data_IF_931575717633
#
_entry.id   IF_931575717633
#
_cell.length_a   1.000
_cell.length_b   1.000
_cell.length_c   1.000
_cell.angle_alpha   90.00
_cell.angle_beta   90.00
_cell.angle_gamma   90.00
#
_symmetry.space_group_name_H-M   'P 1'
#
loop_
_entity.id
_entity.type
_entity.pdbx_description
1 polymer ?
#
# COMPACT_ATOMS: atom_id res chain seq x y z
N UNK A 1 -19.56 -17.51 -10.04
CA UNK A 1 -19.59 -16.31 -10.19
C UNK A 1 -20.61 -15.56 -10.14
N UNK A 2 -21.31 -14.58 -8.65
CA UNK A 2 -22.37 -14.06 -8.53
C UNK A 2 -22.15 -13.04 -8.71
N UNK A 3 -22.96 -11.89 -9.55
CA UNK A 3 -23.26 -10.69 -10.16
C UNK A 3 -24.60 -10.04 -9.74
N UNK A 4 -24.33 -8.93 -8.88
CA UNK A 4 -25.49 -8.07 -8.24
C UNK A 4 -25.79 -7.18 -9.57
N UNK A 5 -26.59 -6.51 -10.44
CA UNK A 5 -26.72 -5.39 -11.19
C UNK A 5 -28.22 -4.40 -10.75
N UNK A 6 -28.34 -3.80 -11.17
CA UNK A 6 -28.93 -2.67 -11.38
C UNK A 6 -28.71 -1.03 -11.87
N UNK A 7 -29.51 -0.03 -11.94
CA UNK A 7 -29.80 1.56 -12.31
C UNK A 7 -28.82 2.26 -11.26
N UNK A 8 -28.46 2.77 -11.25
CA UNK A 8 -27.48 3.91 -10.40
C UNK A 8 -28.88 4.46 -9.22
N UNK A 9 -28.26 4.11 -8.23
CA UNK A 9 -29.39 4.56 -7.05
C UNK A 9 -29.85 3.18 -6.55
N UNK A 10 -30.23 2.23 -7.45
CA UNK A 10 -31.30 1.43 -6.74
C UNK A 10 -30.48 0.26 -5.56
N UNK A 11 -29.92 0.65 -4.67
CA UNK A 11 -28.79 0.07 -3.43
C UNK A 11 -28.02 -0.86 -3.47
N UNK A 12 -27.50 -1.12 -4.59
CA UNK A 12 -26.32 -2.59 -5.22
C UNK A 12 -25.51 -1.76 -3.78
N UNK A 13 -24.63 -1.10 -3.75
CA UNK A 13 -23.82 -0.74 -2.85
C UNK A 13 -24.44 -0.87 -1.40
N UNK A 14 -25.36 -0.42 -0.94
CA UNK A 14 -25.89 -0.55 0.27
C UNK A 14 -26.14 -1.92 0.60
N UNK A 15 -26.12 -3.07 -0.62
CA UNK A 15 -26.76 -4.08 -0.10
C UNK A 15 -25.49 -4.83 0.11
N UNK A 16 -24.41 -4.56 -1.06
CA UNK A 16 -23.11 -5.96 -1.52
C UNK A 16 -22.06 -5.08 -0.33
N UNK A 17 -21.65 -3.85 0.04
CA UNK A 17 -20.64 -3.03 0.53
C UNK A 17 -20.79 -3.07 1.81
N UNK A 18 -22.35 -2.93 2.24
CA UNK A 18 -22.71 -2.36 3.45
C UNK A 18 -22.96 -3.51 4.66
N UNK A 19 -24.49 -3.82 3.96
CA UNK A 19 -25.52 -4.64 4.55
C UNK A 19 -25.01 -6.32 4.86
N UNK A 20 -24.03 -6.77 3.26
CA UNK A 20 -23.81 -7.84 3.40
C UNK A 20 -22.54 -8.47 4.05
N UNK A 21 -21.95 -7.21 4.27
CA UNK A 21 -19.95 -7.27 4.76
C UNK A 21 -20.83 -7.12 6.52
N UNK A 22 -21.87 -6.25 7.18
CA UNK A 22 -21.79 -6.35 8.37
C UNK A 22 -22.66 -7.52 8.90
N UNK A 23 -23.96 -8.30 8.43
CA UNK A 23 -24.53 -9.60 8.95
C UNK A 23 -23.52 -10.67 8.67
N UNK A 24 -22.66 -10.66 7.70
CA UNK A 24 -21.51 -11.92 7.51
C UNK A 24 -20.45 -11.62 8.98
N UNK A 25 -20.14 -10.53 8.63
CA UNK A 25 -19.20 -10.34 10.36
C UNK A 25 -19.66 -10.49 11.22
N UNK A 26 -20.92 -10.60 11.35
CA UNK A 26 -21.57 -10.23 12.71
C UNK A 26 -21.62 -12.01 13.18
N UNK A 27 -21.92 -12.75 12.02
CA UNK A 27 -22.81 -14.17 11.66
C UNK A 27 -20.86 -15.08 12.22
N UNK A 28 -20.12 -14.59 11.54
CA UNK A 28 -18.77 -14.99 11.81
C UNK A 28 -18.02 -14.65 13.17
N UNK A 29 -19.07 -14.10 14.00
CA UNK A 29 -18.72 -13.75 15.70
C UNK A 29 -16.91 -12.25 15.51
N UNK A 30 -17.32 -11.41 14.14
CA UNK A 30 -16.15 -10.28 14.32
C UNK A 30 -16.88 -9.11 14.02
N UNK A 31 -16.24 -8.52 15.22
CA UNK A 31 -16.93 -7.10 15.43
C UNK A 31 -16.54 -6.41 14.35
N UNK A 32 -17.61 -5.50 13.60
CA UNK A 32 -17.46 -4.72 12.48
C UNK A 32 -16.58 -3.51 13.02
N UNK A 33 -15.16 -3.31 12.94
CA UNK A 33 -14.45 -2.27 13.48
C UNK A 33 -14.64 -1.31 12.61
N UNK A 34 -15.75 -0.37 12.73
CA UNK A 34 -15.71 1.02 12.35
C UNK A 34 -14.35 1.60 12.76
N UNK A 35 -13.60 1.58 11.57
CA UNK A 35 -12.03 2.59 11.83
C UNK A 35 -12.65 3.76 11.70
N UNK A 36 -12.19 4.68 12.84
CA UNK A 36 -12.60 6.14 13.44
C UNK A 36 -12.06 6.70 12.38
N UNK A 37 -12.51 7.93 11.63
CA UNK A 37 -12.32 8.53 11.01
C UNK A 37 -11.10 9.49 11.60
N UNK A 38 -9.42 9.20 10.27
CA UNK A 38 -8.58 9.66 10.66
C UNK A 38 -8.53 11.17 9.71
N UNK A 39 -9.03 11.96 10.19
CA UNK A 39 -8.65 13.35 9.43
C UNK A 39 -9.69 14.46 9.18
N UNK A 40 -10.13 15.58 9.08
CA UNK A 40 -11.16 16.25 9.13
C UNK A 40 -12.09 16.46 7.98
N UNK A 41 -11.49 15.92 6.70
CA UNK A 41 -12.56 15.07 5.51
C UNK A 41 -12.88 14.15 5.32
N UNK A 42 -12.91 13.08 6.46
CA UNK A 42 -13.36 11.74 6.67
C UNK A 42 -14.70 12.14 7.85
N UNK A 43 -14.79 13.21 8.55
CA UNK A 43 -15.39 13.34 9.71
C UNK A 43 -16.33 14.28 8.78
N UNK A 44 -16.30 14.62 7.72
CA UNK A 44 -17.28 15.22 7.08
C UNK A 44 -18.22 14.21 5.99
N UNK A 45 -17.04 12.82 5.70
CA UNK A 45 -17.90 12.24 4.92
C UNK A 45 -18.59 10.63 5.72
N UNK A 46 -18.61 11.22 6.44
CA UNK A 46 -19.89 10.66 7.97
C UNK A 46 -21.17 10.25 6.94
N UNK A 47 -21.64 9.39 5.64
CA UNK A 47 -22.55 9.15 5.58
C UNK A 47 -23.63 8.93 7.00
N UNK A 48 -24.57 9.61 7.48
CA UNK A 48 -25.54 9.17 8.62
C UNK A 48 -25.72 7.13 8.17
N UNK A 49 -24.73 6.95 9.25
CA UNK A 49 -24.72 5.41 9.90
C UNK A 49 -26.59 4.80 9.52
N UNK A 50 -26.81 4.23 8.32
CA UNK A 50 -28.33 3.94 7.82
C UNK A 50 -27.97 2.68 8.90
N UNK A 51 -28.89 2.63 9.78
CA UNK A 51 -28.90 1.10 10.57
C UNK A 51 -29.12 -0.04 9.57
N UNK A 52 -28.74 -0.81 9.03
CA UNK A 52 -28.57 -2.13 8.05
C UNK A 52 -29.56 -3.16 9.36
N UNK A 53 -30.30 -3.60 8.24
CA UNK A 53 -31.67 -4.72 8.74
C UNK A 53 -31.48 -5.53 7.93
N UNK A 54 -31.83 -6.80 8.69
CA UNK A 54 -31.92 -8.16 7.66
C UNK A 54 -31.04 -9.33 8.11
N UNK A 55 -31.42 -10.44 7.46
CA UNK A 55 -30.83 -11.90 8.92
C UNK A 55 -30.11 -12.91 7.71
N UNK A 56 -29.21 -13.76 7.74
CA UNK A 56 -28.95 -14.94 6.95
C UNK A 56 -29.50 -15.72 7.28
N UNK A 57 -30.72 -16.63 6.48
CA UNK A 57 -31.21 -17.74 7.04
C UNK A 57 -30.65 -19.06 7.02
N UNK A 58 -29.71 -19.01 5.38
CA UNK A 58 -28.91 -20.10 5.68
C UNK A 58 -27.42 -20.03 5.18
N UNK A 59 -26.89 -20.94 5.00
CA UNK A 59 -25.36 -20.82 4.07
C UNK A 59 -24.15 -20.55 4.94
N UNK A 60 -24.42 -20.30 5.71
CA UNK A 60 -23.40 -19.39 7.09
C UNK A 60 -22.38 -20.72 7.32
N UNK A 61 -22.53 -21.51 7.53
CA UNK A 61 -21.75 -22.60 7.51
C UNK A 61 -20.89 -23.05 6.68
N UNK A 62 -20.75 -22.61 5.49
CA UNK A 62 -19.92 -22.49 3.95
C UNK A 62 -19.04 -21.36 4.28
N UNK A 63 -18.79 -20.81 4.84
CA UNK A 63 -18.54 -19.30 4.98
C UNK A 63 -17.59 -19.26 6.14
N UNK A 64 -16.40 -18.60 6.12
CA UNK A 64 -15.10 -19.29 7.01
C UNK A 64 -14.37 -18.04 7.05
N UNK A 65 -14.77 -16.75 6.19
CA UNK A 65 -14.06 -15.93 6.08
C UNK A 65 -14.37 -14.66 4.84
N UNK A 66 -14.63 -13.45 5.23
CA UNK A 66 -15.45 -12.60 4.30
C UNK A 66 -14.17 -11.66 3.96
N UNK A 67 -13.30 -11.28 2.97
CA UNK A 67 -12.12 -10.79 2.33
C UNK A 67 -12.94 -9.05 1.37
N UNK A 68 -13.64 -8.19 1.93
CA UNK A 68 -14.05 -7.07 1.26
C UNK A 68 -12.39 -6.26 0.46
N UNK A 69 -13.07 -6.30 -0.69
CA UNK A 69 -12.11 -5.54 -1.71
C UNK A 69 -12.71 -4.68 -2.26
N UNK A 70 -12.31 -3.41 -1.63
CA UNK A 70 -12.67 -2.34 -1.88
C UNK A 70 -12.08 -1.40 -3.23
N UNK A 71 -12.35 -0.17 -3.69
CA UNK A 71 -11.65 0.83 -3.92
C UNK A 71 -10.45 2.05 -3.22
N UNK A 72 -11.18 2.03 -2.56
CA UNK A 72 -10.25 2.11 -1.09
C UNK A 72 -8.69 2.34 -1.09
N UNK A 73 -7.94 4.07 -1.26
CA UNK A 73 -6.70 3.95 -1.26
C UNK A 73 -5.71 3.26 -0.75
N UNK A 74 -4.98 2.08 -1.43
CA UNK A 74 -4.10 1.16 -0.70
C UNK A 74 -3.30 1.61 0.53
N UNK A 75 -3.39 3.38 0.68
CA UNK A 75 -2.11 4.09 1.79
C UNK A 75 -2.46 4.88 1.38
N UNK A 76 -2.29 5.71 2.36
CA UNK A 76 -1.94 7.61 1.89
C UNK A 76 -0.88 8.46 1.87
N UNK A 77 0.26 7.14 1.94
CA UNK A 77 1.50 7.92 2.28
C UNK A 77 2.61 7.58 1.17
N UNK A 78 3.08 8.24 1.10
CA UNK A 78 3.81 8.08 -0.18
C UNK A 78 5.01 6.56 -1.03
N UNK A 79 5.09 6.04 0.94
CA UNK A 79 5.58 5.14 1.07
C UNK A 79 5.20 3.99 0.31
N UNK A 80 3.95 3.86 0.85
CA UNK A 80 2.86 2.49 -0.41
C UNK A 80 3.21 2.57 -1.73
N UNK A 81 3.50 1.70 -2.42
CA UNK A 81 3.70 1.50 -3.65
C UNK A 81 3.23 -0.32 -3.96
N UNK A 82 3.42 -1.09 -5.03
CA UNK A 82 2.61 -2.48 -5.16
C UNK A 82 3.82 -3.41 -4.73
N UNK A 83 4.90 -3.04 -4.81
CA UNK A 83 5.93 -3.61 -3.93
C UNK A 83 6.16 -3.95 -2.44
N UNK A 84 5.93 -2.96 -1.77
CA UNK A 84 5.68 -2.98 -0.13
C UNK A 84 3.99 -3.50 -0.26
N UNK A 85 2.85 -2.88 -0.97
CA UNK A 85 1.67 -3.54 -0.48
C UNK A 85 1.73 -5.47 -0.91
N UNK A 86 1.94 -5.56 -1.92
CA UNK A 86 2.34 -7.18 -2.35
C UNK A 86 3.17 -8.04 -1.37
N UNK A 87 4.14 -7.14 -0.66
CA UNK A 87 5.22 -7.95 0.06
C UNK A 87 6.36 -8.65 -1.04
N UNK A 88 6.34 -8.38 -2.06
CA UNK A 88 7.10 -8.39 -3.13
C UNK A 88 8.48 -7.53 -2.76
N UNK A 89 8.40 -6.49 -2.20
CA UNK A 89 9.98 -5.64 -1.83
C UNK A 89 10.66 -6.24 -0.52
N UNK A 90 10.12 -7.37 0.36
CA UNK A 90 11.25 -7.82 1.24
C UNK A 90 11.85 -8.80 0.41
N UNK A 91 11.46 -9.89 -0.36
CA UNK A 91 11.91 -10.94 -0.83
C UNK A 91 13.35 -9.67 -1.88
N UNK A 92 12.83 -8.44 -2.89
CA UNK A 92 13.86 -7.39 -3.59
C UNK A 92 15.26 -7.49 -2.85
N UNK A 93 14.40 -7.04 -1.35
CA UNK A 93 15.58 -6.81 -0.38
C UNK A 93 16.40 -7.76 0.01
N UNK A 94 15.93 -9.07 0.33
CA UNK A 94 16.94 -10.11 0.62
C UNK A 94 17.72 -10.12 -0.78
N UNK A 95 17.43 -10.51 -2.14
CA UNK A 95 18.10 -10.67 -2.95
C UNK A 95 19.18 -9.25 -3.02
N UNK A 96 19.31 -8.34 -2.75
CA UNK A 96 20.00 -7.24 -2.06
C UNK A 96 21.02 -7.63 -1.50
N UNK A 97 20.68 -7.95 -0.85
CA UNK A 97 21.50 -8.24 0.73
C UNK A 97 22.37 -9.53 0.49
N UNK A 98 21.96 -10.45 -0.33
CA UNK A 98 22.72 -11.44 -0.63
C UNK A 98 23.79 -11.12 -1.84
N UNK A 99 24.29 -10.22 -2.05
CA UNK A 99 24.78 -10.15 -3.58
C UNK A 99 26.15 -9.53 -2.63
N UNK A 100 27.55 -10.02 -3.16
CA UNK A 100 28.67 -10.07 -2.95
C UNK A 100 29.15 -8.71 -2.42
N UNK A 101 28.69 -7.85 -3.11
CA UNK A 101 29.03 -6.24 -2.57
C UNK A 101 28.50 -5.89 -1.25
N UNK A 102 26.92 -6.45 -1.50
CA UNK A 102 26.68 -6.27 0.64
C UNK A 102 27.16 -6.44 1.49
N UNK A 103 26.88 -8.05 0.85
CA UNK A 103 28.26 -8.98 2.09
C UNK A 103 29.71 -8.34 2.40
N UNK A 104 30.27 -8.07 1.57
CA UNK A 104 31.61 -7.50 1.59
C UNK A 104 31.29 -6.28 2.91
N UNK A 105 30.44 -5.13 2.55
CA UNK A 105 30.17 -3.83 3.31
C UNK A 105 29.43 -4.22 4.78
N UNK A 106 29.21 -5.52 4.81
CA UNK A 106 28.16 -6.23 5.65
C UNK A 106 26.67 -5.28 6.35
N UNK A 107 26.31 -5.12 4.65
CA UNK A 107 24.82 -4.60 4.40
C UNK A 107 23.80 -5.84 4.71
N UNK A 108 22.56 -5.65 5.56
CA UNK A 108 21.93 -6.50 5.21
C UNK A 108 20.00 -5.77 5.00
N UNK A 109 19.49 -6.68 4.77
CA UNK A 109 17.86 -6.30 4.12
C UNK A 109 17.37 -4.97 4.70
N UNK A 110 17.86 -4.59 5.76
CA UNK A 110 17.53 -3.23 6.12
C UNK A 110 18.10 -2.01 5.64
N UNK A 111 19.52 -2.51 5.18
CA UNK A 111 20.17 -1.05 4.10
C UNK A 111 19.02 -0.95 3.00
N UNK A 112 19.16 -1.58 2.47
CA UNK A 112 17.58 -2.26 1.03
C UNK A 112 16.53 -1.27 1.12
N UNK A 113 16.19 -0.91 2.33
CA UNK A 113 14.69 -0.51 2.98
C UNK A 113 14.75 0.91 2.63
N UNK A 114 13.94 1.92 1.88
CA UNK A 114 13.51 3.00 1.74
C UNK A 114 12.96 3.43 3.04
N UNK A 115 12.25 2.79 4.18
CA UNK A 115 10.80 2.96 4.99
C UNK A 115 12.19 2.99 6.48
N UNK A 116 13.66 2.85 6.78
CA UNK A 116 14.94 2.63 7.31
C UNK A 116 16.01 3.76 7.22
N UNK A 117 16.08 3.96 8.45
CA UNK A 117 17.63 4.96 8.54
C UNK A 117 18.72 4.55 7.64
N UNK A 118 18.96 3.34 7.51
CA UNK A 118 20.42 2.48 7.35
C UNK A 118 20.58 2.96 6.14
N UNK A 119 19.94 2.85 4.83
CA UNK A 119 20.05 3.41 3.90
C UNK A 119 19.16 4.29 2.76
N UNK A 120 17.89 4.82 3.14
CA UNK A 120 17.63 5.44 2.64
C UNK A 120 18.17 6.96 2.79
N UNK A 121 18.03 7.91 1.21
CA UNK A 121 18.00 9.13 1.58
C UNK A 121 18.03 10.10 2.81
N UNK A 122 18.71 10.64 3.76
CA UNK A 122 18.03 11.40 4.37
C UNK A 122 17.77 12.76 4.33
N UNK A 123 17.96 13.41 3.08
CA UNK A 123 17.48 14.51 2.78
C UNK A 123 15.71 14.41 2.74
N UNK A 124 15.33 13.33 2.05
CA UNK A 124 13.67 13.22 1.94
C UNK A 124 13.35 12.44 2.55
N UNK A 125 13.99 11.29 3.68
CA UNK A 125 13.88 10.76 4.16
C UNK A 125 13.32 8.84 3.45
N UNK A 126 13.60 8.82 2.44
CA UNK A 126 13.35 8.08 1.63
C UNK A 126 12.03 8.01 0.86
N UNK A 127 11.25 9.47 0.81
CA UNK A 127 10.42 9.41 0.26
C UNK A 127 10.58 9.70 -1.51
N UNK A 128 11.21 10.12 -1.15
CA UNK A 128 12.41 10.88 -2.95
C UNK A 128 11.48 12.05 -3.26
N UNK A 129 11.10 12.92 -2.60
CA UNK A 129 10.34 14.09 -2.66
C UNK A 129 10.74 14.87 -1.52
N UNK A 130 10.23 16.22 -1.35
CA UNK A 130 10.26 17.30 -0.47
C UNK A 130 8.97 18.02 -0.90
N UNK A 131 8.30 17.80 -0.07
CA UNK A 131 7.09 18.81 0.39
C UNK A 131 7.09 20.22 -0.06
N UNK A 132 7.03 21.36 -0.99
CA UNK A 132 7.08 22.65 -0.10
C UNK A 132 5.58 23.52 0.33
N UNK A 133 5.78 23.48 1.24
CA UNK A 133 4.19 24.42 1.88
C UNK A 133 4.40 26.10 1.30
N UNK A 134 3.24 26.09 0.62
CA UNK A 134 2.90 27.51 0.14
C UNK A 134 1.67 28.05 0.83
N UNK A 135 1.95 29.37 1.43
CA UNK A 135 0.69 30.22 1.88
C UNK A 135 -0.29 30.25 1.31
N UNK A 136 -1.65 29.40 1.79
CA UNK A 136 -2.79 29.79 1.08
C UNK A 136 -3.03 28.56 -0.33
N UNK A 137 -2.09 28.11 -0.65
CA UNK A 137 -2.05 27.03 -1.82
C UNK A 137 -1.98 25.68 -1.45
N UNK A 138 -2.51 24.61 -1.90
CA UNK A 138 -2.12 23.25 -1.66
C UNK A 138 -0.39 23.07 -1.76
N UNK A 139 -0.02 22.52 -1.03
CA UNK A 139 1.48 21.54 -0.90
C UNK A 139 1.63 21.16 -2.32
N UNK A 140 2.93 21.99 -3.04
CA UNK A 140 3.40 20.93 -4.32
C UNK A 140 4.63 19.94 -3.76
N UNK A 141 4.62 18.63 -4.11
CA UNK A 141 5.83 18.13 -3.97
C UNK A 141 6.79 18.00 -5.17
N UNK A 142 8.22 18.29 -5.26
CA UNK A 142 9.66 18.20 -6.10
C UNK A 142 9.99 17.15 -5.95
N UNK A 143 10.43 16.64 -6.52
CA UNK A 143 11.62 15.47 -6.67
C UNK A 143 12.61 15.59 -5.63
N UNK A 144 13.21 15.37 -4.87
CA UNK A 144 14.49 15.15 -3.72
C UNK A 144 15.73 15.80 -4.89
N UNK A 145 16.86 17.16 -4.19
CA UNK A 145 17.40 17.31 -4.97
C UNK A 145 18.64 16.55 -4.89
N UNK A 146 18.53 15.54 -3.45
CA UNK A 146 19.84 14.91 -2.86
C UNK A 146 19.72 13.86 -3.58
N UNK A 147 18.77 12.82 -4.00
CA UNK A 147 18.96 11.30 -4.87
C UNK A 147 17.69 11.39 -5.77
N UNK A 148 17.60 12.75 -6.55
CA UNK A 148 16.93 12.95 -8.09
C UNK A 148 15.65 11.65 -7.58
N UNK A 149 14.90 11.56 -6.81
CA UNK A 149 13.80 10.53 -6.74
C UNK A 149 14.64 9.20 -6.38
N UNK A 150 15.65 8.91 -6.10
CA UNK A 150 15.74 7.44 -5.83
C UNK A 150 15.95 7.18 -4.60
N UNK A 151 15.42 8.01 -3.57
CA UNK A 151 14.94 7.40 -2.13
C UNK A 151 16.06 6.66 -1.37
N UNK A 152 17.41 6.20 -1.73
CA UNK A 152 18.50 5.92 -1.28
C UNK A 152 19.95 6.95 -1.09
N UNK A 153 20.79 6.65 -0.47
CA UNK A 153 22.11 7.20 -0.30
C UNK A 153 22.87 6.50 -1.71
N UNK A 154 23.93 6.97 -1.95
CA UNK A 154 24.92 6.65 -2.81
C UNK A 154 25.37 5.50 -2.58
N UNK A 155 25.65 5.17 -1.50
CA UNK A 155 26.64 3.76 -0.87
C UNK A 155 25.50 2.03 -1.34
N UNK A 156 24.43 2.92 -1.37
CA UNK A 156 23.26 1.80 -1.10
C UNK A 156 22.96 1.69 -2.81
N UNK A 157 22.77 2.52 -3.62
CA UNK A 157 22.63 2.32 -4.99
C UNK A 157 24.05 2.16 -5.83
N UNK A 158 25.10 1.77 -5.00
CA UNK A 158 26.32 1.25 -5.51
C UNK A 158 26.26 -0.20 -5.69
N UNK A 159 25.09 -0.97 -5.01
CA UNK A 159 25.42 -2.08 -4.88
C UNK A 159 24.41 -2.83 -5.85
N UNK A 160 24.58 -3.79 -6.59
CA UNK A 160 23.89 -3.84 -7.72
C UNK A 160 23.50 -5.77 -8.17
N UNK A 161 22.55 -5.49 -8.14
CA UNK A 161 22.06 -7.08 -8.87
C UNK A 161 21.65 -7.10 -10.49
N UNK A 162 22.24 -7.98 -10.95
CA UNK A 162 21.77 -8.31 -12.23
C UNK A 162 22.28 -6.75 -12.72
N UNK A 163 23.27 -6.22 -12.85
CA UNK A 163 23.33 -5.03 -13.54
C UNK A 163 22.23 -3.85 -13.06
N UNK A 164 21.99 -4.08 -11.87
CA UNK A 164 20.29 -2.70 -11.51
C UNK A 164 20.64 -2.82 -10.02
N UNK A 165 20.79 -1.44 -9.59
CA UNK A 165 20.58 -0.87 -8.51
C UNK A 165 19.34 -1.26 -8.14
N UNK A 166 19.17 -1.08 -6.84
CA UNK A 166 17.54 -1.39 -6.15
C UNK A 166 16.42 -0.04 -6.63
N UNK A 167 16.64 0.81 -6.96
CA UNK A 167 16.05 1.89 -7.39
C UNK A 167 15.88 2.24 -8.74
N UNK A 168 16.81 1.36 -9.67
CA UNK A 168 16.25 1.33 -10.57
C UNK A 168 15.06 -0.14 -11.29
N UNK A 169 15.42 -0.86 -10.18
CA UNK A 169 14.42 -2.32 -10.29
C UNK A 169 12.72 -1.71 -9.47
N UNK A 170 13.02 -0.69 -8.53
CA UNK A 170 11.79 -0.22 -7.82
C UNK A 170 11.03 0.22 -9.40
N UNK A 171 11.88 1.23 -10.22
CA UNK A 171 11.17 1.91 -11.75
C UNK A 171 10.99 1.17 -12.75
N UNK A 172 10.86 -1.02 -12.55
CA UNK A 172 10.60 -1.42 -13.65
C UNK A 172 9.15 -1.40 -13.66
N UNK A 173 8.43 -1.51 -14.67
CA UNK A 173 6.90 -1.84 -15.25
C UNK A 173 7.07 -3.78 -14.25
N UNK A 174 5.58 -3.71 -13.76
CA UNK A 174 5.53 -5.57 -13.39
C UNK A 174 6.18 -5.98 -14.42
N UNK A 175 5.84 -5.79 -15.89
CA UNK A 175 6.52 -6.80 -16.70
C UNK A 175 7.78 -7.06 -17.28
N UNK A 176 8.27 -6.24 -16.91
CA UNK A 176 10.13 -5.62 -16.72
C UNK A 176 10.71 -6.57 -15.73
N UNK A 177 9.64 -6.37 -14.72
CA UNK A 177 10.60 -6.77 -13.19
C UNK A 177 10.80 -8.55 -13.24
N UNK A 178 9.38 -8.71 -13.88
CA UNK A 178 9.14 -10.24 -14.02
C UNK A 178 10.11 -10.97 -15.03
N UNK A 179 10.36 -10.33 -16.23
CA UNK A 179 11.58 -11.12 -17.29
C UNK A 179 12.58 -10.70 -16.72
N UNK A 180 13.23 -9.79 -15.06
CA UNK A 180 14.10 -9.44 -14.56
C UNK A 180 14.40 -10.14 -13.62
N UNK A 181 13.28 -11.08 -12.87
CA UNK A 181 13.53 -12.34 -11.64
C UNK A 181 13.08 -13.42 -11.58
N UNK A 182 12.88 -13.79 -13.18
CA UNK A 182 12.27 -15.04 -13.47
C UNK A 182 13.28 -15.38 -14.86
#
# INVERSE_FOLDING_TARGET
MTSVTGVSGSGKSSLVSQALVELINEALGQKTVTEAPVGEAELLEQELESVTGGEIVAGMEHVRRLININQKAIGRTPRSNLATYTGLFDDVRKIFAATKQAKSHGYDAGRFSFNTTKGRCPNCEGLGFVSVELLFLPSVYAPCQVCHGQRYDEETLAITYRDKNIAEVLNLTVEKAHEFFC
#
